data_IF_158525154403
#
_entry.id   IF_158525154403
#
_cell.length_a   1.000
_cell.length_b   1.000
_cell.length_c   1.000
_cell.angle_alpha   90.00
_cell.angle_beta   90.00
_cell.angle_gamma   90.00
#
_symmetry.space_group_name_H-M   'P 1'
#
loop_
_entity.id
_entity.type
_entity.pdbx_description
1 polymer ?
#
# COMPACT_ATOMS: atom_id res chain seq x y z
N UNK A 1 138.32 -152.36 42.26
CA UNK A 1 138.75 -151.01 41.39
C UNK A 1 137.42 -150.73 40.39
N UNK A 2 136.95 -149.71 40.54
CA UNK A 2 136.47 -148.78 38.54
C UNK A 2 134.74 -148.80 38.59
N UNK A 3 134.67 -149.53 38.65
CA UNK A 3 132.83 -150.13 37.93
C UNK A 3 131.73 -150.29 38.71
N UNK A 4 131.42 -150.51 40.13
CA UNK A 4 129.98 -150.32 40.73
C UNK A 4 130.02 -148.70 41.31
N UNK A 5 130.81 -148.52 41.39
CA UNK A 5 130.35 -146.79 42.32
C UNK A 5 129.79 -146.42 41.51
N UNK A 6 130.19 -146.17 39.53
CA UNK A 6 129.75 -145.34 38.93
C UNK A 6 128.19 -145.60 38.63
N UNK A 7 127.61 -147.15 38.69
CA UNK A 7 126.28 -147.67 38.85
C UNK A 7 125.16 -147.11 40.21
N UNK A 8 125.71 -146.97 41.41
CA UNK A 8 125.12 -146.43 42.40
C UNK A 8 125.05 -144.56 42.11
N UNK A 9 125.93 -144.08 42.07
CA UNK A 9 125.73 -142.52 41.33
C UNK A 9 124.46 -141.97 39.97
N UNK A 10 124.21 -142.90 39.07
CA UNK A 10 123.44 -143.14 38.25
C UNK A 10 122.04 -143.14 38.35
N UNK A 11 121.67 -144.25 39.61
CA UNK A 11 120.54 -144.46 40.00
C UNK A 11 120.21 -143.29 41.25
N UNK A 12 121.65 -142.65 41.73
CA UNK A 12 120.93 -141.89 42.84
C UNK A 12 120.40 -140.03 41.97
N UNK A 13 120.92 -140.36 40.52
CA UNK A 13 120.42 -139.00 40.36
C UNK A 13 119.11 -139.22 39.27
N UNK A 14 118.99 -140.19 39.10
CA UNK A 14 117.22 -140.33 38.58
C UNK A 14 116.82 -140.46 39.95
N UNK A 15 117.10 -140.71 40.39
CA UNK A 15 115.98 -140.59 42.03
C UNK A 15 115.72 -139.22 42.24
N UNK A 16 116.89 -138.37 42.43
CA UNK A 16 116.82 -136.80 42.34
C UNK A 16 115.88 -136.09 41.04
N UNK A 17 116.22 -136.72 39.66
CA UNK A 17 115.05 -136.07 38.82
C UNK A 17 113.77 -136.58 38.70
N UNK A 18 113.34 -137.31 39.34
CA UNK A 18 112.22 -138.60 39.25
C UNK A 18 111.30 -137.35 40.17
N UNK A 19 111.81 -137.03 41.86
CA UNK A 19 111.71 -136.43 42.89
C UNK A 19 111.17 -135.10 42.47
N UNK A 20 112.48 -134.55 41.60
CA UNK A 20 112.27 -133.27 41.15
C UNK A 20 110.84 -133.09 40.50
N UNK A 21 110.31 -133.92 39.45
CA UNK A 21 109.61 -133.47 38.38
C UNK A 21 107.99 -133.99 38.44
N UNK A 22 107.88 -134.81 39.83
CA UNK A 22 106.53 -134.98 40.50
C UNK A 22 106.07 -134.15 41.54
N UNK A 23 107.30 -133.19 42.42
CA UNK A 23 107.46 -131.86 42.98
C UNK A 23 106.84 -130.60 42.25
N UNK A 24 106.95 -130.28 41.16
CA UNK A 24 107.28 -129.06 39.96
C UNK A 24 105.39 -129.77 39.28
N UNK A 25 104.84 -130.53 39.01
CA UNK A 25 104.00 -131.39 38.86
C UNK A 25 102.74 -130.93 39.63
N UNK A 26 103.15 -131.28 40.98
CA UNK A 26 101.94 -130.48 41.59
C UNK A 26 101.71 -129.85 42.39
N UNK A 27 102.44 -128.55 41.94
CA UNK A 27 102.80 -126.96 41.78
C UNK A 27 101.89 -126.45 41.22
N UNK A 28 102.14 -126.96 39.91
CA UNK A 28 101.81 -126.42 38.91
C UNK A 28 99.85 -126.42 38.58
N UNK A 29 99.37 -128.01 39.29
CA UNK A 29 97.71 -128.07 39.18
C UNK A 29 97.17 -127.67 40.22
N UNK A 30 97.93 -127.36 41.29
CA UNK A 30 97.08 -126.48 42.48
C UNK A 30 97.34 -124.64 42.31
N UNK A 31 97.96 -124.38 41.48
CA UNK A 31 98.41 -122.87 40.91
C UNK A 31 97.11 -123.02 39.90
N UNK A 32 96.95 -124.09 38.95
CA UNK A 32 95.52 -123.81 37.90
C UNK A 32 94.28 -123.86 39.04
N UNK A 33 93.92 -124.73 40.08
CA UNK A 33 92.61 -124.72 40.69
C UNK A 33 92.62 -123.49 41.46
N UNK A 34 93.42 -122.84 41.78
CA UNK A 34 93.51 -121.12 42.53
C UNK A 34 92.96 -120.26 41.94
N UNK A 35 93.61 -120.47 40.09
CA UNK A 35 93.20 -119.30 39.50
C UNK A 35 91.40 -119.46 38.92
N UNK A 36 91.13 -120.95 38.84
CA UNK A 36 89.43 -120.88 38.61
C UNK A 36 88.72 -120.59 39.86
N UNK A 37 89.13 -120.78 40.97
CA UNK A 37 88.09 -120.73 41.85
C UNK A 37 88.23 -118.35 42.29
N UNK A 38 89.59 -118.11 41.90
CA UNK A 38 89.36 -116.67 41.52
C UNK A 38 88.81 -115.88 40.65
N UNK A 39 88.75 -116.71 39.52
CA UNK A 39 88.20 -115.76 38.23
C UNK A 39 86.33 -116.44 38.68
N UNK A 40 86.07 -117.65 39.17
CA UNK A 40 84.23 -117.59 39.28
C UNK A 40 83.75 -116.25 40.09
N UNK A 41 84.92 -116.27 41.35
CA UNK A 41 84.28 -115.39 42.36
C UNK A 41 84.37 -113.84 42.18
N UNK A 42 85.28 -113.23 41.17
CA UNK A 42 85.76 -112.17 40.80
C UNK A 42 84.06 -112.03 39.48
N UNK A 43 83.47 -113.05 39.07
CA UNK A 43 82.02 -112.60 38.28
C UNK A 43 81.07 -112.84 38.89
N UNK A 44 80.67 -112.99 39.97
CA UNK A 44 79.90 -113.63 40.77
C UNK A 44 79.79 -111.69 42.05
N UNK A 45 80.82 -111.73 41.98
CA UNK A 45 80.90 -110.02 42.42
C UNK A 45 80.81 -109.31 41.55
N UNK A 46 80.90 -108.82 40.12
CA UNK A 46 80.92 -108.18 39.24
C UNK A 46 79.39 -108.14 38.94
N UNK A 47 78.45 -109.39 38.92
CA UNK A 47 77.03 -109.68 38.46
C UNK A 47 76.14 -108.60 39.86
N UNK A 48 76.56 -109.40 41.34
CA UNK A 48 75.90 -108.53 42.32
C UNK A 48 75.86 -106.70 42.33
N UNK A 49 77.27 -106.55 41.91
CA UNK A 49 77.42 -104.82 41.78
C UNK A 49 76.10 -104.36 40.77
N UNK A 50 76.43 -104.94 39.45
CA UNK A 50 75.06 -104.64 38.77
C UNK A 50 73.87 -104.19 38.84
N UNK A 51 73.03 -105.48 39.62
CA UNK A 51 72.15 -105.83 39.96
C UNK A 51 71.45 -104.43 40.71
N UNK A 52 72.41 -104.70 41.96
CA UNK A 52 72.53 -102.78 43.12
C UNK A 52 72.30 -102.05 42.09
N UNK A 53 73.35 -101.58 41.30
CA UNK A 53 73.16 -100.33 40.40
C UNK A 53 72.10 -100.09 40.15
N UNK A 54 71.47 -101.56 38.93
CA UNK A 54 70.37 -101.42 38.82
C UNK A 54 69.08 -100.84 39.42
N UNK A 55 69.08 -100.94 40.33
CA UNK A 55 67.76 -101.00 41.96
C UNK A 55 68.21 -99.47 42.02
N UNK A 56 69.16 -99.01 42.38
CA UNK A 56 69.36 -97.25 42.45
C UNK A 56 68.93 -96.45 41.16
N UNK A 57 68.99 -96.74 39.87
CA UNK A 57 68.87 -96.19 38.92
C UNK A 57 67.21 -95.93 38.95
N UNK A 58 66.53 -97.38 39.05
CA UNK A 58 64.99 -97.03 39.01
C UNK A 58 64.48 -96.60 39.93
N UNK A 59 65.09 -96.62 40.85
CA UNK A 59 64.60 -95.47 42.31
C UNK A 59 64.79 -94.09 42.14
N UNK A 60 65.69 -93.65 41.41
CA UNK A 60 66.27 -92.28 41.32
C UNK A 60 64.84 -92.34 40.10
N UNK A 61 64.66 -92.89 38.93
CA UNK A 61 63.88 -92.57 38.01
C UNK A 61 62.15 -92.41 38.50
N UNK A 62 62.19 -92.96 39.32
CA UNK A 62 60.47 -93.16 40.17
C UNK A 62 60.58 -92.00 40.93
N UNK A 63 61.26 -91.49 41.50
CA UNK A 63 61.39 -90.24 42.36
C UNK A 63 61.09 -89.09 41.54
N UNK A 64 61.88 -88.90 40.44
CA UNK A 64 61.86 -87.99 39.19
C UNK A 64 60.24 -88.01 38.97
N UNK A 65 60.04 -88.91 38.03
CA UNK A 65 58.40 -88.60 37.80
C UNK A 65 57.68 -88.33 38.72
N UNK A 66 58.05 -88.60 40.23
CA UNK A 66 56.85 -88.25 40.81
C UNK A 66 56.87 -86.94 41.19
N UNK A 67 58.08 -86.02 41.03
CA UNK A 67 58.00 -84.70 41.48
C UNK A 67 58.15 -83.80 40.38
N UNK A 68 57.88 -84.34 38.84
CA UNK A 68 57.51 -83.84 37.93
C UNK A 68 55.92 -83.71 37.24
N UNK A 69 55.64 -85.36 38.32
CA UNK A 69 53.51 -84.90 38.40
C UNK A 69 53.20 -83.90 39.27
N UNK A 70 53.80 -83.89 40.36
CA UNK A 70 53.74 -82.78 41.69
C UNK A 70 54.11 -81.09 41.22
N UNK A 71 55.53 -80.81 40.44
CA UNK A 71 55.05 -79.75 39.72
C UNK A 71 54.18 -79.10 38.55
N UNK A 72 54.09 -80.19 37.98
CA UNK A 72 52.62 -80.18 36.78
C UNK A 72 51.49 -79.46 37.66
N UNK A 73 50.75 -80.81 38.65
CA UNK A 73 49.70 -80.04 39.45
C UNK A 73 49.71 -78.71 40.03
N UNK A 74 50.71 -78.45 40.73
CA UNK A 74 51.33 -76.97 41.08
C UNK A 74 50.74 -76.05 40.51
N UNK A 75 51.60 -75.92 38.76
CA UNK A 75 51.54 -75.05 37.92
C UNK A 75 50.20 -74.84 37.33
N UNK A 76 49.36 -76.06 37.15
CA UNK A 76 47.82 -76.11 37.00
C UNK A 76 46.98 -75.50 37.99
N UNK A 77 47.09 -75.93 39.04
CA UNK A 77 46.25 -74.98 40.15
C UNK A 77 46.54 -73.33 39.91
N UNK A 78 47.72 -72.84 40.15
CA UNK A 78 48.29 -71.62 40.13
C UNK A 78 47.85 -71.01 38.76
N UNK A 79 47.77 -71.94 37.53
CA UNK A 79 46.95 -71.26 36.48
C UNK A 79 45.29 -71.07 36.67
N UNK A 80 44.70 -72.15 37.16
CA UNK A 80 43.21 -72.32 37.66
C UNK A 80 42.59 -70.79 38.39
N UNK A 81 43.85 -70.78 39.49
CA UNK A 81 44.00 -69.49 40.33
C UNK A 81 43.92 -68.35 39.84
N UNK A 82 44.37 -68.18 38.91
CA UNK A 82 44.51 -66.57 38.08
C UNK A 82 43.71 -66.26 37.11
N UNK A 83 43.23 -67.61 36.11
CA UNK A 83 42.18 -67.31 35.33
C UNK A 83 40.77 -66.95 36.11
N UNK A 84 40.72 -67.20 37.07
CA UNK A 84 39.39 -67.57 38.23
C UNK A 84 39.08 -65.97 38.90
N UNK A 85 40.79 -65.70 39.31
CA UNK A 85 40.58 -64.24 39.54
C UNK A 85 40.52 -62.87 38.39
N UNK A 86 41.05 -63.46 37.34
CA UNK A 86 40.45 -62.63 35.93
C UNK A 86 39.16 -62.40 35.46
N UNK A 87 38.82 -63.73 35.89
CA UNK A 87 37.17 -63.45 35.09
C UNK A 87 36.51 -62.77 36.14
N UNK A 88 37.10 -63.08 37.46
CA UNK A 88 35.86 -62.01 38.74
C UNK A 88 36.55 -60.54 38.27
N UNK A 89 37.40 -60.05 38.25
CA UNK A 89 37.76 -58.91 37.76
C UNK A 89 37.15 -58.37 36.52
N UNK A 90 36.74 -58.82 35.64
CA UNK A 90 36.02 -58.77 34.12
C UNK A 90 34.87 -58.62 34.60
N UNK A 91 34.23 -59.67 35.19
CA UNK A 91 33.10 -58.74 35.81
C UNK A 91 33.02 -57.69 36.65
N UNK A 92 33.55 -57.36 37.24
CA UNK A 92 33.30 -56.41 38.18
C UNK A 92 33.47 -55.25 37.65
N UNK A 93 34.51 -54.99 36.43
CA UNK A 93 35.09 -54.18 35.25
C UNK A 93 33.53 -53.88 34.73
N UNK A 94 33.20 -54.84 34.35
CA UNK A 94 32.00 -54.77 33.34
C UNK A 94 30.36 -54.69 34.09
N UNK A 95 30.34 -54.43 35.05
CA UNK A 95 29.50 -54.30 36.07
C UNK A 95 29.48 -52.83 36.69
N UNK A 96 30.37 -52.56 36.79
CA UNK A 96 30.89 -50.90 37.04
C UNK A 96 30.60 -50.45 35.95
N UNK A 97 31.35 -50.64 35.07
CA UNK A 97 30.59 -50.03 33.89
C UNK A 97 29.55 -49.88 32.97
N UNK A 98 28.97 -50.77 33.26
CA UNK A 98 27.45 -51.08 32.68
C UNK A 98 26.49 -50.18 33.86
N UNK A 99 27.12 -50.13 35.35
CA UNK A 99 25.91 -49.30 36.28
C UNK A 99 26.32 -47.48 36.15
N UNK A 100 27.82 -46.94 35.81
CA UNK A 100 28.25 -45.80 35.17
C UNK A 100 27.34 -45.06 33.70
N UNK A 101 27.40 -45.60 32.89
CA UNK A 101 26.50 -45.66 31.67
C UNK A 101 24.72 -45.59 32.11
N UNK A 102 24.17 -46.64 32.93
CA UNK A 102 23.05 -46.42 32.91
C UNK A 102 22.52 -45.23 33.83
N UNK A 103 23.69 -44.71 35.12
CA UNK A 103 23.70 -43.33 35.62
C UNK A 103 23.77 -42.69 34.73
N UNK A 104 24.66 -42.49 33.62
CA UNK A 104 24.70 -41.15 32.68
C UNK A 104 23.55 -41.10 32.15
N UNK A 105 22.85 -42.23 30.90
CA UNK A 105 21.63 -41.93 30.49
C UNK A 105 20.80 -41.30 31.23
N UNK A 106 20.08 -41.98 32.49
CA UNK A 106 19.08 -41.74 33.04
C UNK A 106 19.82 -40.14 33.64
N UNK A 107 20.69 -39.65 33.84
CA UNK A 107 21.11 -38.09 34.10
C UNK A 107 20.79 -37.55 32.28
N UNK A 108 21.11 -37.58 31.41
CA UNK A 108 20.67 -37.28 29.77
C UNK A 108 19.86 -37.03 29.77
N UNK A 109 18.25 -38.29 30.19
CA UNK A 109 17.06 -37.75 29.84
C UNK A 109 16.32 -37.31 31.04
N UNK A 110 16.97 -36.93 31.89
CA UNK A 110 16.40 -35.99 33.16
C UNK A 110 16.74 -34.75 32.59
N UNK A 111 17.87 -34.37 32.62
CA UNK A 111 18.60 -32.59 31.64
C UNK A 111 17.67 -32.11 30.23
N UNK A 112 17.37 -33.34 29.53
CA UNK A 112 16.67 -33.31 28.07
C UNK A 112 15.08 -32.95 28.38
N UNK A 113 14.76 -33.78 29.57
CA UNK A 113 13.36 -33.34 29.76
C UNK A 113 13.09 -31.63 30.50
N UNK A 114 13.58 -31.60 31.66
CA UNK A 114 13.82 -30.58 31.91
C UNK A 114 13.88 -29.42 30.79
N UNK A 115 15.11 -29.32 29.94
CA UNK A 115 15.30 -28.69 28.71
C UNK A 115 13.94 -28.47 27.98
N UNK A 116 13.30 -29.14 27.69
CA UNK A 116 12.18 -29.28 26.81
C UNK A 116 10.90 -28.60 27.58
N UNK A 117 10.69 -28.92 29.29
CA UNK A 117 10.00 -27.80 29.75
C UNK A 117 10.37 -26.71 29.22
N UNK A 118 11.46 -26.14 29.73
CA UNK A 118 11.83 -24.44 29.64
C UNK A 118 11.63 -24.13 28.79
N UNK A 119 11.91 -24.91 27.25
CA UNK A 119 11.22 -24.46 25.91
C UNK A 119 10.08 -24.53 25.77
N UNK A 120 9.42 -25.12 26.10
CA UNK A 120 7.57 -25.12 25.79
C UNK A 120 7.63 -23.62 26.74
N UNK A 121 8.18 -23.54 27.94
CA UNK A 121 7.42 -22.01 29.14
C UNK A 121 7.54 -20.99 27.83
N UNK A 122 9.22 -21.04 27.56
CA UNK A 122 9.48 -19.55 26.75
C UNK A 122 8.81 -19.78 25.47
N UNK A 123 8.66 -21.08 25.02
CA UNK A 123 7.37 -20.35 23.85
C UNK A 123 5.99 -20.31 24.34
N UNK A 124 5.38 -20.68 25.28
CA UNK A 124 4.18 -20.75 25.77
C UNK A 124 4.18 -18.46 26.26
N UNK A 125 5.37 -18.05 27.03
CA UNK A 125 5.34 -16.65 27.21
C UNK A 125 5.19 -15.97 25.92
N UNK A 126 5.87 -16.42 24.49
CA UNK A 126 6.14 -15.81 23.24
C UNK A 126 4.72 -15.70 23.09
N UNK A 127 4.16 -16.49 22.87
CA UNK A 127 2.94 -16.80 22.05
C UNK A 127 2.03 -15.99 22.94
N UNK A 128 1.89 -15.65 24.03
CA UNK A 128 1.13 -15.26 25.05
C UNK A 128 1.34 -13.38 24.49
N UNK A 129 2.73 -12.93 24.48
CA UNK A 129 2.64 -11.85 24.44
C UNK A 129 2.80 -11.25 23.02
N UNK A 130 2.89 -12.16 21.68
CA UNK A 130 2.64 -11.89 20.41
C UNK A 130 1.17 -11.78 20.01
N UNK A 131 0.16 -12.66 20.52
CA UNK A 131 -1.21 -12.56 21.02
C UNK A 131 -1.93 -11.22 21.37
N UNK A 132 -1.15 -10.52 22.71
CA UNK A 132 -1.09 -9.06 23.59
C UNK A 132 -1.54 -8.16 22.23
N UNK A 133 0.31 -8.08 22.05
CA UNK A 133 0.93 -7.15 20.91
C UNK A 133 -0.44 -7.22 19.15
N UNK A 134 -0.85 -8.35 18.79
CA UNK A 134 -1.84 -8.63 18.08
C UNK A 134 -3.33 -8.12 18.39
N UNK A 135 -3.51 -8.15 19.45
CA UNK A 135 -4.95 -7.70 19.79
C UNK A 135 -4.87 -6.38 19.98
N UNK A 136 -3.82 -5.60 20.30
CA UNK A 136 -3.09 -4.21 20.12
C UNK A 136 -3.62 -3.74 19.08
N UNK A 137 -2.35 -3.91 18.68
CA UNK A 137 -3.15 -4.04 17.07
C UNK A 137 -4.01 -3.40 16.19
N UNK A 138 -4.66 -4.93 16.64
CA UNK A 138 -6.49 -4.40 16.16
C UNK A 138 -7.02 -3.75 16.43
N UNK A 139 -7.00 -3.23 17.84
CA UNK A 139 -7.83 -2.34 18.69
C UNK A 139 -7.28 -0.87 17.88
N UNK A 140 -6.05 -0.19 17.69
CA UNK A 140 -5.47 0.47 16.84
C UNK A 140 -6.29 0.78 15.58
N UNK A 141 -5.91 -0.13 14.82
CA UNK A 141 -6.14 -0.27 13.41
C UNK A 141 -7.92 0.05 13.15
N UNK A 142 -9.03 -0.86 13.75
CA UNK A 142 -10.17 -0.09 14.59
C UNK A 142 -10.22 1.05 14.41
N UNK A 143 -10.05 1.82 15.33
CA UNK A 143 -9.45 3.30 15.66
C UNK A 143 -9.12 4.19 14.39
N UNK A 144 -8.44 3.90 14.13
CA UNK A 144 -8.06 4.82 12.71
C UNK A 144 -8.81 4.55 11.83
N UNK A 145 -9.29 3.25 11.63
CA UNK A 145 -10.74 3.20 10.42
C UNK A 145 -11.97 4.10 10.23
N UNK A 146 -12.40 3.82 11.73
CA UNK A 146 -13.60 4.93 12.22
C UNK A 146 -13.35 6.41 12.23
N UNK A 147 -11.74 6.85 12.70
CA UNK A 147 -11.15 8.42 12.21
C UNK A 147 -11.16 8.57 10.82
N UNK A 148 -10.75 7.75 10.00
CA UNK A 148 -10.54 7.54 8.38
C UNK A 148 -12.03 7.70 8.08
N UNK A 149 -13.15 6.91 8.16
CA UNK A 149 -14.71 7.40 7.97
C UNK A 149 -14.74 8.46 8.25
N UNK A 150 -14.74 9.11 10.16
CA UNK A 150 -15.15 9.88 10.20
C UNK A 150 -14.88 11.57 9.64
N UNK A 151 -13.32 11.29 8.95
CA UNK A 151 -12.54 12.50 8.02
C UNK A 151 -13.17 12.56 6.80
N UNK A 152 -13.55 11.82 6.57
CA UNK A 152 -14.48 11.69 4.81
C UNK A 152 -16.01 12.04 4.74
N UNK A 153 -16.45 11.63 5.97
CA UNK A 153 -18.01 12.09 6.05
C UNK A 153 -17.68 13.63 6.58
N UNK A 154 -16.96 14.23 6.99
CA UNK A 154 -16.80 15.88 7.44
C UNK A 154 -16.22 16.61 6.36
N UNK A 155 -15.30 15.85 5.14
CA UNK A 155 -14.85 16.43 3.77
C UNK A 155 -15.69 16.49 2.76
N UNK A 156 -16.59 15.46 2.88
CA UNK A 156 -17.45 15.31 1.78
C UNK A 156 -18.98 16.35 2.57
N UNK A 157 -19.38 16.49 3.75
CA UNK A 157 -20.55 17.42 3.74
C UNK A 157 -19.71 18.64 3.67
N UNK A 158 -18.52 18.77 3.84
CA UNK A 158 -17.73 20.36 3.23
C UNK A 158 -18.05 21.16 2.31
N UNK A 159 -18.16 19.64 1.15
CA UNK A 159 -17.99 20.23 -0.17
C UNK A 159 -19.37 20.05 -0.81
N UNK A 160 -19.97 19.56 0.06
CA UNK A 160 -21.99 19.76 0.06
C UNK A 160 -21.87 21.08 -0.01
N UNK A 161 -21.65 21.47 1.22
CA UNK A 161 -21.72 23.03 2.00
C UNK A 161 -21.66 23.85 1.02
N UNK A 162 -20.14 23.59 0.65
CA UNK A 162 -19.72 24.98 -0.71
C UNK A 162 -20.45 24.54 -1.55
N UNK A 163 -20.98 23.75 -2.47
CA UNK A 163 -21.80 23.37 -3.41
C UNK A 163 -23.26 24.00 -3.49
N UNK A 164 -23.57 24.30 -2.54
CA UNK A 164 -24.90 24.63 -2.01
C UNK A 164 -24.90 26.48 -1.83
N UNK A 165 -23.68 26.93 -1.18
CA UNK A 165 -23.44 27.92 -0.97
C UNK A 165 -22.90 28.42 -2.44
N UNK A 166 -22.11 28.14 -3.29
CA UNK A 166 -22.10 28.27 -4.82
C UNK A 166 -23.18 28.48 -5.70
N UNK A 167 -24.21 27.67 -5.45
CA UNK A 167 -25.61 27.91 -5.93
C UNK A 167 -26.43 29.01 -5.58
N UNK A 168 -26.53 29.33 -4.26
CA UNK A 168 -27.04 29.99 -3.92
C UNK A 168 -26.54 31.97 -4.38
N UNK A 169 -25.38 31.77 -4.43
CA UNK A 169 -24.60 32.99 -4.71
C UNK A 169 -25.19 33.28 -6.40
N UNK A 170 -24.62 32.10 -7.16
CA UNK A 170 -25.08 32.53 -8.40
C UNK A 170 -26.33 32.88 -8.47
N UNK A 171 -27.07 31.94 -8.17
CA UNK A 171 -29.13 32.62 -8.23
C UNK A 171 -28.91 33.81 -7.79
N UNK A 172 -28.40 34.41 -6.57
CA UNK A 172 -28.73 35.94 -6.12
C UNK A 172 -27.73 36.68 -7.39
N UNK A 173 -26.82 36.35 -7.77
CA UNK A 173 -26.03 37.10 -8.74
C UNK A 173 -27.08 37.26 -10.13
N UNK A 174 -27.51 35.69 -10.33
CA UNK A 174 -28.28 35.94 -11.64
C UNK A 174 -29.91 36.81 -11.57
N UNK A 175 -30.22 36.89 -9.82
CA UNK A 175 -31.91 37.70 -9.68
C UNK A 175 -31.10 39.17 -10.19
N UNK A 176 -29.71 39.47 -9.22
CA UNK A 176 -29.52 40.89 -9.33
C UNK A 176 -29.29 41.34 -10.81
N UNK A 177 -28.64 40.81 -11.51
CA UNK A 177 -28.49 40.86 -13.49
C UNK A 177 -29.77 41.07 -13.66
N UNK A 178 -30.52 40.43 -13.75
CA UNK A 178 -32.20 40.30 -14.03
C UNK A 178 -32.57 41.91 -13.47
N UNK A 179 -32.10 41.87 -12.26
CA UNK A 179 -33.21 43.40 -11.79
C UNK A 179 -32.83 44.38 -12.42
N UNK A 180 -31.20 44.47 -12.48
CA UNK A 180 -29.80 46.04 -12.79
C UNK A 180 -30.46 45.97 -14.69
N UNK A 181 -31.02 44.72 -15.45
CA UNK A 181 -31.44 44.58 -16.62
C UNK A 181 -33.02 45.30 -17.16
N UNK A 182 -33.89 44.67 -15.85
CA UNK A 182 -34.96 45.58 -16.18
C UNK A 182 -35.28 47.21 -15.58
N UNK A 183 -34.06 47.57 -14.53
CA UNK A 183 -34.15 49.32 -14.64
C UNK A 183 -33.76 49.60 -15.03
N UNK A 184 -32.91 49.18 -16.58
CA UNK A 184 -32.16 49.70 -17.52
C UNK A 184 -33.07 49.88 -18.46
N UNK A 185 -33.46 49.04 -18.61
CA UNK A 185 -34.54 48.53 -19.77
C UNK A 185 -35.62 49.83 -19.24
N UNK A 186 -36.25 50.09 -18.48
CA UNK A 186 -37.43 50.98 -17.41
C UNK A 186 -36.73 52.50 -17.90
N UNK A 187 -35.37 52.59 -17.63
CA UNK A 187 -35.11 53.66 -18.06
C UNK A 187 -34.96 54.04 -19.22
N UNK A 188 -34.59 53.34 -20.15
CA UNK A 188 -34.03 53.47 -21.86
C UNK A 188 -36.12 53.79 -22.27
N UNK A 189 -36.87 52.95 -21.80
CA UNK A 189 -38.11 53.26 -22.20
C UNK A 189 -38.95 54.63 -22.11
N UNK A 190 -38.40 55.14 -20.85
CA UNK A 190 -39.16 56.72 -19.92
C UNK A 190 -38.32 57.40 -20.70
N UNK A 191 -37.17 57.43 -21.41
CA UNK A 191 -36.09 58.21 -21.97
C UNK A 191 -37.28 58.32 -23.64
N UNK A 192 -37.58 57.08 -24.31
CA UNK A 192 -38.17 57.08 -25.02
C UNK A 192 -39.66 57.90 -25.16
N UNK A 193 -40.73 57.75 -24.00
CA UNK A 193 -41.62 58.28 -23.91
C UNK A 193 -41.21 59.83 -24.07
N UNK A 194 -40.37 60.15 -23.07
CA UNK A 194 -39.64 61.66 -22.91
C UNK A 194 -39.74 62.11 -24.63
N UNK A 195 -38.96 61.50 -25.22
CA UNK A 195 -38.60 61.76 -26.66
C UNK A 195 -40.02 61.98 -27.52
N UNK A 196 -40.78 60.87 -27.39
CA UNK A 196 -41.96 60.89 -28.40
C UNK A 196 -42.96 62.28 -27.87
N UNK A 197 -42.68 62.51 -26.83
CA UNK A 197 -43.64 63.73 -26.46
C UNK A 197 -43.15 64.83 -26.67
N UNK A 198 -42.01 64.99 -26.66
CA UNK A 198 -41.23 66.09 -27.27
C UNK A 198 -41.46 66.41 -28.89
N UNK A 199 -41.23 65.33 -29.56
CA UNK A 199 -41.49 65.13 -30.76
C UNK A 199 -42.84 65.79 -31.21
N UNK A 200 -44.03 64.88 -30.53
CA UNK A 200 -45.85 65.66 -30.45
C UNK A 200 -45.49 67.24 -30.22
N UNK A 201 -45.49 67.02 -29.31
CA UNK A 201 -44.73 68.82 -28.56
C UNK A 201 -44.05 69.87 -30.24
N UNK A 202 -43.37 69.40 -30.71
CA UNK A 202 -42.93 70.15 -31.96
C UNK A 202 -43.28 69.90 -33.32
N UNK A 203 -43.86 68.67 -33.78
CA UNK A 203 -45.18 69.40 -34.68
C UNK A 203 -46.22 69.97 -34.28
N UNK A 204 -47.02 70.49 -32.81
CA UNK A 204 -48.09 70.97 -32.74
C UNK A 204 -47.72 72.53 -32.44
N UNK A 205 -46.43 72.66 -32.14
CA UNK A 205 -45.39 74.25 -32.40
C UNK A 205 -45.62 74.56 -33.98
N UNK A 206 -44.84 73.71 -34.72
CA UNK A 206 -44.99 74.10 -36.07
C UNK A 206 -46.00 74.10 -36.87
N UNK A 207 -47.00 73.22 -36.22
CA UNK A 207 -48.97 73.27 -36.93
C UNK A 207 -49.53 74.82 -36.46
N UNK A 208 -48.55 75.47 -35.26
CA UNK A 208 -49.10 76.73 -34.65
C UNK A 208 -48.81 77.66 -35.43
N UNK A 209 -47.68 77.86 -36.25
CA UNK A 209 -46.56 78.50 -36.82
C UNK A 209 -47.27 78.69 -38.28
N UNK A 210 -47.59 77.23 -38.73
CA UNK A 210 -47.96 77.59 -40.17
C UNK A 210 -49.48 77.93 -39.79
N UNK A 211 -50.55 77.62 -38.99
CA UNK A 211 -52.16 78.14 -39.44
C UNK A 211 -51.99 79.73 -39.45
N UNK A 212 -51.50 80.51 -38.86
CA UNK A 212 -51.46 82.11 -38.63
C UNK A 212 -51.61 82.39 -40.28
N UNK A 213 -50.76 81.84 -41.26
CA UNK A 213 -51.20 81.78 -42.42
C UNK A 213 -52.08 81.37 -43.44
N UNK A 214 -52.54 80.34 -43.08
CA UNK A 214 -53.92 79.15 -43.63
C UNK A 214 -55.11 80.74 -43.28
N UNK A 215 -55.17 81.38 -42.76
CA UNK A 215 -56.07 82.10 -42.20
C UNK A 215 -56.26 83.51 -43.25
N UNK A 216 -55.14 83.75 -44.11
CA UNK A 216 -55.18 84.32 -44.90
C UNK A 216 -56.30 84.32 -46.40
N UNK A 217 -56.94 84.90 -46.85
CA UNK A 217 -57.87 84.58 -48.09
C UNK A 217 -57.36 84.85 -49.42
N UNK A 218 -55.94 86.01 -49.42
CA UNK A 218 -55.34 86.52 -50.30
C UNK A 218 -53.97 85.81 -51.01
N UNK A 219 -53.85 86.48 -51.67
CA UNK A 219 -52.38 85.63 -52.24
C UNK A 219 -51.35 86.38 -51.88
N UNK A 220 -50.49 86.19 -50.55
CA UNK A 220 -49.10 86.62 -49.91
C UNK A 220 -48.31 86.55 -50.72
N UNK A 221 -47.60 87.68 -50.81
CA UNK A 221 -46.89 88.46 -51.25
C UNK A 221 -45.78 89.01 -50.64
N UNK A 222 -44.48 89.38 -51.27
CA UNK A 222 -43.57 90.24 -50.81
C UNK A 222 -42.87 89.08 -49.06
N UNK A 223 -42.63 89.77 -48.07
CA UNK A 223 -41.90 89.66 -47.01
C UNK A 223 -43.01 88.45 -46.05
N UNK A 224 -44.32 88.45 -46.08
CA UNK A 224 -44.76 88.01 -45.74
C UNK A 224 -45.17 86.38 -46.49
N UNK A 225 -44.91 86.54 -47.77
CA UNK A 225 -45.14 85.38 -48.77
C UNK A 225 -43.71 84.05 -48.12
N UNK A 226 -42.49 85.10 -48.25
CA UNK A 226 -41.51 84.35 -47.57
C UNK A 226 -41.46 83.63 -46.25
N UNK A 227 -41.79 84.50 -45.30
CA UNK A 227 -42.24 83.65 -43.70
C UNK A 227 -43.12 82.84 -43.76
N UNK A 228 -44.24 82.85 -44.29
CA UNK A 228 -44.90 81.86 -44.82
C UNK A 228 -44.09 80.82 -45.19
N UNK A 229 -43.39 80.76 -46.41
CA UNK A 229 -42.56 79.43 -47.27
C UNK A 229 -41.76 79.25 -46.13
N UNK A 230 -40.61 80.13 -45.65
CA UNK A 230 -39.64 79.44 -44.33
C UNK A 230 -40.62 78.71 -43.18
N UNK A 231 -41.36 78.83 -42.79
CA UNK A 231 -42.52 78.04 -41.68
C UNK A 231 -43.08 76.70 -42.70
N UNK A 232 -43.81 77.02 -43.41
CA UNK A 232 -43.94 75.26 -44.37
C UNK A 232 -42.98 74.55 -44.50
N UNK A 233 -41.86 75.28 -45.09
CA UNK A 233 -40.41 74.55 -45.36
C UNK A 233 -40.25 73.81 -43.81
N UNK A 234 -39.88 74.47 -42.95
CA UNK A 234 -39.40 73.90 -41.27
C UNK A 234 -40.67 73.12 -41.06
N UNK A 235 -41.61 73.44 -41.18
CA UNK A 235 -42.86 72.41 -40.61
C UNK A 235 -42.30 70.87 -41.62
N UNK A 236 -42.08 71.32 -43.01
CA UNK A 236 -41.66 69.88 -43.88
C UNK A 236 -40.39 69.51 -43.13
N UNK A 237 -38.82 70.14 -42.69
CA UNK A 237 -38.04 69.48 -41.84
C UNK A 237 -37.98 68.69 -40.77
N UNK A 238 -39.33 69.16 -39.83
CA UNK A 238 -39.75 68.78 -38.55
C UNK A 238 -40.00 67.38 -38.60
N UNK A 239 -40.95 67.32 -39.75
CA UNK A 239 -41.68 66.13 -39.66
C UNK A 239 -40.42 64.99 -40.35
N UNK A 240 -39.29 65.20 -41.19
CA UNK A 240 -38.49 64.53 -41.66
C UNK A 240 -37.47 63.95 -40.55
N UNK A 241 -37.18 64.98 -39.31
CA UNK A 241 -36.50 64.76 -38.38
C UNK A 241 -37.17 63.95 -37.72
N UNK A 242 -38.25 63.92 -37.42
CA UNK A 242 -39.61 63.13 -36.33
C UNK A 242 -39.26 61.86 -36.79
N UNK A 243 -39.86 61.62 -38.23
CA UNK A 243 -39.72 60.43 -39.20
C UNK A 243 -38.47 59.49 -39.10
N UNK A 244 -37.38 60.33 -38.62
CA UNK A 244 -35.74 59.80 -38.54
C UNK A 244 -36.07 59.11 -37.01
N UNK A 245 -35.97 59.90 -36.02
CA UNK A 245 -36.11 59.63 -35.00
C UNK A 245 -37.01 58.65 -34.04
N UNK A 246 -38.25 58.67 -34.95
CA UNK A 246 -39.37 57.26 -35.08
C UNK A 246 -38.51 55.92 -35.22
N UNK A 247 -37.82 56.25 -36.47
CA UNK A 247 -36.74 54.71 -36.51
C UNK A 247 -36.01 54.56 -35.97
N UNK A 248 -35.27 55.57 -35.46
CA UNK A 248 -34.26 55.24 -34.48
C UNK A 248 -34.60 54.32 -32.64
N UNK A 249 -35.77 55.08 -32.17
CA UNK A 249 -36.67 54.37 -31.57
C UNK A 249 -36.50 52.82 -32.11
N UNK A 250 -37.75 52.67 -32.64
CA UNK A 250 -38.02 51.48 -33.31
C UNK A 250 -36.90 50.49 -33.03
N UNK A 251 -35.87 50.76 -33.90
CA UNK A 251 -34.62 50.06 -33.58
C UNK A 251 -34.23 49.85 -32.32
N UNK A 252 -33.97 51.11 -31.55
CA UNK A 252 -33.56 50.67 -30.34
C UNK A 252 -34.32 49.95 -29.37
N UNK A 253 -36.00 49.88 -29.47
CA UNK A 253 -37.10 49.04 -28.94
C UNK A 253 -36.83 47.65 -29.20
N UNK A 254 -36.19 47.34 -30.36
CA UNK A 254 -35.94 45.84 -30.74
C UNK A 254 -34.79 45.01 -29.49
N UNK A 255 -34.01 46.11 -29.35
CA UNK A 255 -32.71 45.74 -28.23
C UNK A 255 -33.50 45.31 -26.53
N UNK A 256 -34.61 45.94 -26.32
CA UNK A 256 -35.23 46.00 -24.75
C UNK A 256 -35.99 44.64 -25.07
N UNK A 257 -35.83 44.16 -23.52
CA UNK A 257 -36.87 42.88 -23.67
C UNK A 257 -38.16 43.05 -23.92
N UNK A 258 -38.55 41.77 -24.78
CA UNK A 258 -39.78 42.23 -25.40
C UNK A 258 -41.33 42.13 -24.54
N UNK A 259 -40.64 41.16 -23.30
CA UNK A 259 -41.46 41.38 -22.03
C UNK A 259 -42.05 42.63 -21.49
N UNK A 260 -41.38 43.60 -21.57
CA UNK A 260 -41.25 44.99 -21.03
C UNK A 260 -42.15 45.76 -22.33
N UNK A 261 -41.77 45.45 -22.92
CA UNK A 261 -42.46 46.44 -24.40
C UNK A 261 -44.13 46.26 -24.00
N UNK A 262 -45.20 47.29 -24.05
CA UNK A 262 -46.31 47.47 -24.30
C UNK A 262 -47.12 46.98 -25.63
N UNK A 263 -47.70 45.97 -25.43
CA UNK A 263 -47.96 45.33 -26.80
C UNK A 263 -48.22 46.71 -28.27
N UNK A 264 -48.99 47.13 -27.42
CA UNK A 264 -49.19 48.73 -28.53
C UNK A 264 -48.07 49.55 -28.80
N UNK A 265 -46.81 49.86 -28.13
CA UNK A 265 -45.93 50.66 -28.42
C UNK A 265 -45.53 50.85 -29.84
N UNK A 266 -45.15 49.55 -30.51
CA UNK A 266 -44.41 49.42 -32.18
C UNK A 266 -45.96 50.03 -32.92
N UNK A 267 -46.49 49.85 -32.77
CA UNK A 267 -47.97 49.53 -33.38
C UNK A 267 -48.78 51.34 -33.31
N UNK A 268 -48.24 52.12 -32.15
CA UNK A 268 -48.27 53.31 -32.04
C UNK A 268 -47.56 54.12 -33.05
N UNK A 269 -45.85 53.85 -32.42
CA UNK A 269 -44.71 54.23 -33.14
C UNK A 269 -45.34 53.80 -35.16
N UNK A 270 -45.85 53.05 -35.53
CA UNK A 270 -45.94 53.12 -37.03
C UNK A 270 -46.88 53.79 -37.02
N UNK A 271 -47.92 53.88 -36.49
CA UNK A 271 -48.95 54.48 -36.65
C UNK A 271 -49.04 56.76 -36.78
N UNK A 272 -47.83 56.68 -35.78
CA UNK A 272 -47.11 58.37 -35.57
C UNK A 272 -46.42 58.65 -37.17
N UNK A 273 -45.35 57.39 -37.73
CA UNK A 273 -45.39 57.48 -38.89
C UNK A 273 -45.70 57.90 -40.42
N UNK A 274 -47.03 56.75 -40.39
CA UNK A 274 -48.16 56.87 -41.29
C UNK A 274 -48.39 57.98 -41.36
N UNK A 275 -49.18 58.39 -40.02
CA UNK A 275 -49.74 60.33 -40.28
C UNK A 275 -48.74 60.94 -40.65
N UNK A 276 -47.48 60.98 -39.94
CA UNK A 276 -46.49 61.57 -40.40
C UNK A 276 -46.35 61.89 -41.84
N UNK A 277 -46.25 60.54 -42.88
CA UNK A 277 -45.71 60.54 -43.77
C UNK A 277 -47.16 61.33 -44.57
N UNK A 278 -48.14 61.19 -44.42
CA UNK A 278 -49.73 61.98 -44.80
C UNK A 278 -49.53 63.41 -44.76
N UNK A 279 -49.19 63.99 -43.11
CA UNK A 279 -48.59 65.47 -43.13
C UNK A 279 -47.89 65.86 -43.97
N UNK A 280 -46.68 64.89 -44.40
CA UNK A 280 -45.59 65.64 -45.13
C UNK A 280 -46.11 65.86 -46.61
N UNK A 281 -46.88 65.34 -47.00
CA UNK A 281 -47.24 65.25 -48.47
C UNK A 281 -48.41 66.21 -48.40
N UNK A 282 -49.21 66.54 -47.57
CA UNK A 282 -50.57 67.62 -47.36
C UNK A 282 -49.81 68.64 -46.85
N UNK A 283 -48.84 69.07 -46.13
CA UNK A 283 -47.73 70.17 -46.10
C UNK A 283 -47.07 70.38 -47.20
N UNK A 284 -46.88 69.88 -48.11
CA UNK A 284 -46.00 69.85 -49.67
C UNK A 284 -46.80 70.59 -50.42
N UNK A 285 -47.96 70.11 -50.52
CA UNK A 285 -48.93 71.02 -50.95
C UNK A 285 -48.98 72.26 -50.84
N UNK A 286 -48.91 73.29 -50.16
CA UNK A 286 -48.97 74.46 -49.63
C UNK A 286 -47.55 74.80 -49.69
N UNK A 287 -46.52 74.22 -49.77
CA UNK A 287 -45.39 74.76 -50.27
C UNK A 287 -45.40 74.92 -51.74
N UNK A 288 -46.14 74.01 -52.39
CA UNK A 288 -45.86 73.92 -53.92
C UNK A 288 -46.53 75.75 -54.16
N UNK A 289 -47.82 75.73 -53.20
CA UNK A 289 -48.85 76.83 -53.70
C UNK A 289 -48.10 78.26 -53.67
N UNK A 290 -47.16 77.91 -52.43
CA UNK A 290 -46.80 79.28 -52.12
C UNK A 290 -45.12 79.52 -53.25
N UNK A 291 -44.65 78.34 -53.97
CA UNK A 291 -43.29 78.58 -54.91
C UNK A 291 -44.60 79.27 -56.29
N UNK A 292 -45.65 78.82 -56.45
CA UNK A 292 -46.28 79.38 -57.86
C UNK A 292 -47.10 80.59 -57.54
N UNK A 293 -46.99 81.46 -56.06
CA UNK A 293 -48.00 82.18 -56.13
C UNK A 293 -49.19 82.43 -56.05
N UNK A 294 -49.58 81.09 -55.46
CA UNK A 294 -51.56 80.87 -55.69
C UNK A 294 -51.57 81.15 -54.16
N UNK A 295 -52.51 81.32 -53.63
CA UNK A 295 -53.88 81.51 -52.51
C UNK A 295 -53.10 80.49 -51.64
N UNK A 296 -52.98 80.20 -50.50
CA UNK A 296 -53.08 79.29 -49.70
C UNK A 296 -54.51 78.73 -49.42
N UNK A 297 -55.59 79.48 -49.36
CA UNK A 297 -57.01 78.91 -49.10
C UNK A 297 -57.35 77.59 -49.68
N UNK A 298 -57.53 76.82 -49.16
CA UNK A 298 -58.24 75.29 -49.69
C UNK A 298 -59.16 75.08 -48.33
N UNK A 299 -60.24 74.46 -48.27
CA UNK A 299 -60.87 74.45 -47.35
C UNK A 299 -60.96 72.44 -47.35
N UNK A 300 -60.66 72.07 -48.33
CA UNK A 300 -60.50 70.88 -48.55
C UNK A 300 -59.06 70.04 -47.38
N UNK A 301 -57.93 70.65 -48.11
CA UNK A 301 -56.43 70.45 -47.99
C UNK A 301 -56.08 71.03 -46.56
N UNK A 302 -56.95 72.26 -46.23
CA UNK A 302 -56.71 72.49 -44.78
C UNK A 302 -57.29 71.81 -43.69
N UNK A 303 -58.86 71.15 -43.67
CA UNK A 303 -59.50 70.31 -43.08
C UNK A 303 -58.76 68.94 -42.93
N UNK A 304 -57.87 68.35 -44.19
CA UNK A 304 -57.06 67.37 -44.02
C UNK A 304 -55.72 67.58 -43.37
N UNK A 305 -55.86 68.45 -43.41
CA UNK A 305 -54.11 68.89 -42.17
C UNK A 305 -54.52 69.11 -41.09
N UNK A 306 -55.81 69.46 -40.56
CA UNK A 306 -56.05 69.78 -39.24
C UNK A 306 -56.25 68.35 -38.56
N UNK A 307 -57.53 67.43 -39.67
CA UNK A 307 -57.95 66.45 -38.96
C UNK A 307 -56.31 65.23 -38.80
N UNK A 308 -55.71 65.22 -39.79
CA UNK A 308 -54.16 64.68 -39.58
C UNK A 308 -53.26 64.88 -38.52
N UNK A 309 -53.05 66.25 -38.12
CA UNK A 309 -52.73 66.95 -37.00
C UNK A 309 -53.26 66.47 -35.68
N UNK A 310 -54.58 66.73 -35.17
CA UNK A 310 -55.74 66.33 -34.65
C UNK A 310 -55.10 64.25 -34.27
N UNK A 311 -55.12 63.31 -35.23
CA UNK A 311 -54.51 62.22 -35.54
C UNK A 311 -53.02 61.90 -34.67
N UNK A 312 -52.16 62.82 -35.26
CA UNK A 312 -51.24 62.51 -34.45
C UNK A 312 -50.90 62.88 -33.30
N UNK A 313 -51.68 63.71 -32.79
CA UNK A 313 -51.36 64.30 -31.62
C UNK A 313 -52.64 63.21 -30.25
N UNK A 314 -53.61 62.77 -31.30
CA UNK A 314 -54.30 61.32 -30.35
C UNK A 314 -53.18 60.43 -30.28
N UNK A 315 -52.32 60.46 -30.89
CA UNK A 315 -51.63 58.45 -30.34
C UNK A 315 -50.68 58.90 -28.80
N UNK A 316 -51.70 57.92 -28.21
CA UNK A 316 -50.71 58.29 -26.89
C UNK A 316 -49.90 57.00 -26.30
N UNK A 317 -48.90 56.95 -25.44
CA UNK A 317 -47.99 55.83 -24.84
C UNK A 317 -48.43 55.78 -23.50
N UNK A 318 -48.38 54.27 -23.02
CA UNK A 318 -49.15 53.88 -22.19
C UNK A 318 -47.56 54.38 -21.18
N UNK A 319 -47.55 55.00 -19.80
CA UNK A 319 -46.50 55.43 -19.03
C UNK A 319 -46.02 53.79 -18.45
N UNK A 320 -44.60 53.86 -17.98
CA UNK A 320 -44.06 52.81 -17.64
C UNK A 320 -44.05 52.72 -16.07
N UNK A 321 -44.18 52.02 -15.00
CA UNK A 321 -43.98 52.13 -13.82
C UNK A 321 -42.84 51.68 -13.81
N UNK A 322 -42.06 51.97 -12.64
CA UNK A 322 -40.80 51.94 -12.27
C UNK A 322 -41.13 50.40 -11.00
N UNK A 323 -40.94 49.19 -11.67
CA UNK A 323 -40.79 48.21 -10.61
C UNK A 323 -42.04 47.73 -9.88
N UNK A 324 -42.81 46.22 -10.16
CA UNK A 324 -43.82 46.04 -9.37
C UNK A 324 -43.45 45.79 -7.90
N UNK A 325 -44.04 47.00 -7.16
CA UNK A 325 -44.13 46.81 -5.99
C UNK A 325 -43.21 45.84 -4.35
N UNK A 326 -44.74 44.87 -5.28
CA UNK A 326 -44.42 43.13 -4.63
C UNK A 326 -42.91 42.48 -4.97
N UNK A 327 -42.54 42.72 -6.04
CA UNK A 327 -41.25 42.02 -6.44
C UNK A 327 -39.77 42.59 -5.64
N UNK A 328 -40.60 43.85 -5.00
CA UNK A 328 -39.28 44.98 -4.51
C UNK A 328 -39.56 44.63 -2.98
N UNK A 329 -40.81 43.70 -2.41
CA UNK A 329 -40.99 44.20 -1.57
C UNK A 329 -40.83 42.37 -1.17
N UNK A 330 -40.50 41.10 -1.90
CA UNK A 330 -40.08 40.18 -1.80
C UNK A 330 -38.64 40.17 -1.82
N UNK A 331 -38.11 40.59 -2.55
CA UNK A 331 -36.33 40.85 -2.66
C UNK A 331 -35.88 41.37 -0.99
N UNK A 332 -36.53 42.37 -0.52
CA UNK A 332 -35.94 42.30 0.57
C UNK A 332 -36.37 41.22 1.65
N UNK A 333 -37.49 40.55 1.52
CA UNK A 333 -37.70 39.40 2.57
C UNK A 333 -36.71 38.39 2.07
N UNK A 334 -36.35 38.10 1.08
CA UNK A 334 -35.43 36.87 0.67
C UNK A 334 -33.89 37.04 0.93
N UNK A 335 -33.29 38.28 1.26
CA UNK A 335 -31.76 38.80 1.89
C UNK A 335 -31.52 37.92 3.21
N UNK A 336 -30.57 37.13 3.22
CA UNK A 336 -30.50 36.94 4.33
C UNK A 336 -29.46 38.15 4.97
N UNK A 337 -30.46 38.69 5.84
CA UNK A 337 -29.64 39.35 7.19
C UNK A 337 -27.88 38.72 7.14
N UNK A 338 -27.18 39.95 6.56
CA UNK A 338 -25.77 39.42 6.72
C UNK A 338 -25.50 39.66 7.81
N UNK A 339 -25.81 39.45 9.40
CA UNK A 339 -25.83 39.97 10.42
C UNK A 339 -26.42 38.75 11.41
N UNK A 340 -25.48 37.59 11.38
CA UNK A 340 -25.56 36.62 12.82
C UNK A 340 -24.36 36.80 13.07
N UNK A 341 -23.99 37.14 14.74
CA UNK A 341 -22.38 37.32 14.59
C UNK A 341 -22.34 36.04 14.98
N UNK A 342 -20.85 35.41 14.54
CA UNK A 342 -20.55 34.13 14.71
C UNK A 342 -20.25 33.76 16.52
N UNK A 343 -21.13 33.18 17.32
CA UNK A 343 -20.31 32.75 18.96
C UNK A 343 -18.87 32.92 18.95
N UNK A 344 -18.77 34.07 19.45
CA UNK A 344 -17.45 34.56 19.81
C UNK A 344 -16.70 32.81 21.11
N UNK A 345 -16.38 32.18 20.35
CA UNK A 345 -15.70 30.99 21.22
C UNK A 345 -14.61 31.29 21.75
N UNK A 346 -14.12 32.58 22.80
CA UNK A 346 -13.40 33.12 23.47
C UNK A 346 -13.08 31.66 24.39
N UNK A 347 -12.20 30.92 24.13
CA UNK A 347 -11.54 29.67 24.98
C UNK A 347 -11.01 30.58 26.49
N UNK A 348 -11.59 30.35 27.25
CA UNK A 348 -11.41 30.54 28.71
C UNK A 348 -9.94 29.41 28.69
N UNK A 349 -8.83 30.06 29.49
CA UNK A 349 -7.37 29.20 29.78
C UNK A 349 -7.28 29.68 31.32
#
# INVERSE_FOLDING_TARGET
MMEEDKQKSLKEIRKRTEEKLTALQAETNNEEKKFDELSAKLIEEAEKEVISKRKIYDEIIAKNMKLLEADQLKVEQELLETDSNLRKLQMDITETISSEAEKTETKKQRLMEEQRKRDEERLAIRLEKDNENLESERKVMKEVQKKNEEVQDKELQCTQDIGKSHLSAQREMFTTMELRNRKYNNGVMNDFLEKLSNLSENVKRSYARCSIYLQNDGVLSGQLARKARESFEGFLAEFHTTAEELIRIERRLAEVDKKEIPPDMVKNIQEMRDVLFQLSNNVSKFCGRLMIGQSLKNETDEGELQKLVDRFLKIEFAHFNNINPDIQNHLRSTLPVGDQPQPNNSIEH
#
